data_IF_496220258733
#
_entry.id   IF_496220258733
#
_cell.length_a   1.000
_cell.length_b   1.000
_cell.length_c   1.000
_cell.angle_alpha   90.00
_cell.angle_beta   90.00
_cell.angle_gamma   90.00
#
_symmetry.space_group_name_H-M   'P 1'
#
loop_
_entity.id
_entity.type
_entity.pdbx_description
1 polymer ?
#
# COMPACT_ATOMS: atom_id res chain seq x y z
N UNK A 1 3.23 -5.10 2.61
CA UNK A 1 4.15 -4.90 3.57
C UNK A 1 4.98 -4.11 2.51
N UNK A 2 5.47 -3.31 3.50
CA UNK A 2 6.35 -2.33 2.73
C UNK A 2 7.80 -2.13 3.78
N UNK A 3 9.13 -2.25 2.83
CA UNK A 3 10.22 -2.14 3.43
C UNK A 3 10.75 -0.79 3.32
N UNK A 4 11.38 -0.30 3.95
CA UNK A 4 12.05 1.32 3.90
C UNK A 4 13.55 0.75 4.91
N UNK A 5 14.91 1.62 3.94
CA UNK A 5 15.95 1.77 4.29
C UNK A 5 16.52 3.07 4.13
N UNK A 6 16.78 3.37 5.39
CA UNK A 6 17.72 4.73 5.37
C UNK A 6 19.36 4.70 5.42
N UNK A 7 19.52 5.47 4.55
CA UNK A 7 20.84 5.28 4.87
C UNK A 7 21.53 7.09 4.52
N UNK A 8 22.70 6.99 5.93
CA UNK A 8 22.99 8.39 6.10
C UNK A 8 24.75 8.26 6.44
N UNK A 9 25.87 8.56 5.54
CA UNK A 9 26.88 8.63 5.59
C UNK A 9 27.33 7.36 6.50
N UNK A 10 27.23 6.24 5.86
CA UNK A 10 28.04 4.79 6.60
C UNK A 10 26.44 4.29 7.39
N UNK A 11 25.56 5.10 7.97
CA UNK A 11 24.77 4.44 9.03
C UNK A 11 23.50 4.14 7.89
N UNK A 12 23.07 3.05 8.61
CA UNK A 12 21.75 2.14 7.79
C UNK A 12 20.64 2.26 9.13
N UNK A 13 19.77 2.10 8.67
CA UNK A 13 18.67 1.66 9.35
C UNK A 13 17.54 0.61 8.62
N UNK A 14 16.69 -0.33 8.44
CA UNK A 14 16.40 -0.86 8.03
C UNK A 14 15.21 -1.43 8.81
N UNK A 15 13.79 -1.20 8.10
CA UNK A 15 12.55 -1.83 8.93
C UNK A 15 11.52 -2.25 7.76
N UNK A 16 10.75 -2.84 8.38
CA UNK A 16 9.07 -2.81 7.33
C UNK A 16 8.00 -2.81 8.36
N UNK A 17 6.90 -2.46 7.39
CA UNK A 17 5.96 -1.90 8.25
C UNK A 17 4.44 -3.28 7.24
N UNK A 18 3.62 -4.19 8.19
CA UNK A 18 2.64 -4.35 7.43
C UNK A 18 1.30 -3.66 7.86
N UNK A 19 0.31 -4.06 7.04
CA UNK A 19 -0.99 -3.55 7.03
C UNK A 19 -1.83 -4.29 6.05
N UNK A 20 -2.91 -4.82 7.26
CA UNK A 20 -3.48 -5.75 6.53
C UNK A 20 -5.05 -4.86 5.79
N UNK A 21 -5.25 -5.53 4.57
CA UNK A 21 -6.83 -4.84 3.79
C UNK A 21 -7.24 -5.77 3.81
N UNK A 22 -8.62 -5.78 3.95
CA UNK A 22 -9.92 -6.85 3.85
C UNK A 22 -10.34 -6.00 2.88
N UNK A 23 -10.98 -6.99 1.58
CA UNK A 23 -11.58 -6.70 0.22
C UNK A 23 -12.63 -7.21 0.68
N UNK A 24 -14.33 -6.18 0.27
CA UNK A 24 -15.30 -7.05 0.11
C UNK A 24 -15.24 -8.34 -1.49
N UNK A 25 -16.05 -9.25 -1.49
CA UNK A 25 -16.28 -9.67 -2.88
C UNK A 25 -16.28 -9.17 -3.98
N UNK A 26 -15.50 -9.61 -5.10
CA UNK A 26 -15.70 -8.93 -6.34
C UNK A 26 -16.40 -9.65 -7.56
N UNK A 27 -17.34 -9.02 -8.40
CA UNK A 27 -18.15 -9.92 -9.19
C UNK A 27 -17.48 -9.78 -10.48
N UNK A 28 -17.70 -10.97 -11.25
CA UNK A 28 -16.91 -11.07 -12.68
C UNK A 28 -16.41 -9.55 -13.52
N UNK A 29 -18.02 -9.15 -13.13
CA UNK A 29 -18.18 -7.75 -14.17
C UNK A 29 -17.04 -6.66 -13.28
N UNK A 30 -17.29 -6.78 -12.41
CA UNK A 30 -16.66 -5.82 -11.82
C UNK A 30 -14.83 -5.62 -11.88
N UNK A 31 -14.78 -7.03 -12.04
CA UNK A 31 -12.93 -7.34 -12.34
C UNK A 31 -12.63 -6.68 -13.84
N UNK A 32 -13.70 -7.27 -14.22
CA UNK A 32 -13.99 -6.43 -15.98
C UNK A 32 -13.45 -5.50 -16.18
N UNK A 33 -14.58 -4.30 -15.36
CA UNK A 33 -14.78 -2.96 -15.73
C UNK A 33 -13.66 -2.71 -14.74
N UNK A 34 -13.11 -2.94 -13.78
CA UNK A 34 -11.99 -2.47 -13.23
C UNK A 34 -10.48 -2.59 -14.41
N UNK A 35 -10.09 -3.62 -14.87
CA UNK A 35 -9.14 -4.02 -15.50
C UNK A 35 -9.29 -2.91 -16.52
N UNK A 36 -10.22 -3.12 -17.08
CA UNK A 36 -10.68 -2.17 -18.95
C UNK A 36 -10.11 -0.49 -18.46
N UNK A 37 -10.68 -0.46 -17.30
CA UNK A 37 -10.83 1.09 -17.13
C UNK A 37 -9.35 1.75 -16.44
N UNK A 38 -9.06 0.95 -15.22
CA UNK A 38 -7.71 1.45 -14.26
C UNK A 38 -6.39 0.76 -15.07
N UNK A 39 -6.62 -0.31 -15.87
CA UNK A 39 -5.47 -0.90 -16.64
C UNK A 39 -3.95 -1.34 -15.50
N UNK A 40 -4.51 -2.40 -13.86
CA UNK A 40 -3.54 -2.34 -13.05
C UNK A 40 -2.41 -3.64 -13.30
N UNK A 41 -2.05 -3.52 -14.11
CA UNK A 41 -1.12 -4.56 -14.53
C UNK A 41 0.42 -4.04 -14.48
N UNK A 42 0.45 -2.98 -14.11
CA UNK A 42 1.84 -2.27 -12.77
C UNK A 42 1.59 -2.53 -11.82
N UNK A 43 0.73 -2.66 -11.21
CA UNK A 43 0.37 -2.96 -9.62
C UNK A 43 0.55 -4.66 -9.21
N UNK A 44 1.68 -4.45 -8.23
CA UNK A 44 1.70 -5.99 -7.30
C UNK A 44 0.27 -6.18 -6.51
N UNK A 45 0.09 -7.46 -6.72
CA UNK A 45 -1.45 -7.67 -6.43
C UNK A 45 -2.73 -7.10 -7.48
N UNK A 46 -2.55 -6.44 -8.84
CA UNK A 46 -3.31 -6.40 -9.49
C UNK A 46 -4.55 -5.65 -8.84
N UNK A 47 -4.11 -4.45 -8.10
CA UNK A 47 -4.93 -3.28 -7.51
C UNK A 47 -4.30 -2.37 -6.60
N UNK A 48 -4.54 -1.42 -6.94
CA UNK A 48 -4.29 -0.01 -6.17
C UNK A 48 -5.80 0.60 -5.42
N UNK A 49 -4.53 1.06 -4.11
CA UNK A 49 -5.61 1.37 -3.17
C UNK A 49 -6.37 2.80 -3.55
N UNK A 50 -5.68 3.65 -4.35
CA UNK A 50 -5.93 5.10 -4.59
C UNK A 50 -6.97 4.82 -5.81
N UNK A 51 -7.41 4.04 -6.41
CA UNK A 51 -7.81 3.51 -7.69
C UNK A 51 -9.51 3.39 -7.12
N UNK A 52 -10.61 3.14 -8.14
CA UNK A 52 -11.98 2.90 -7.48
C UNK A 52 -12.05 1.96 -6.83
N UNK A 53 -11.39 0.35 -6.72
CA UNK A 53 -11.35 -0.77 -6.48
C UNK A 53 -11.13 -0.39 -5.14
N UNK A 54 -10.23 0.32 -4.69
CA UNK A 54 -9.54 0.79 -3.35
C UNK A 54 -11.06 1.96 -2.39
N UNK A 55 -11.85 2.62 -3.22
CA UNK A 55 -13.07 3.31 -2.36
C UNK A 55 -13.91 2.60 -2.32
N UNK A 56 -14.18 1.32 -3.44
CA UNK A 56 -15.59 0.56 -3.19
C UNK A 56 -15.47 -0.98 -2.91
N UNK A 57 -14.76 -1.47 -2.79
CA UNK A 57 -14.19 -2.96 -2.14
C UNK A 57 -13.32 -3.09 -1.39
N UNK A 58 -12.40 -1.94 -0.36
CA UNK A 58 -11.74 -2.51 0.77
C UNK A 58 -12.81 -1.88 1.95
N UNK A 59 -12.82 -2.92 2.19
CA UNK A 59 -14.11 -3.34 3.72
C UNK A 59 -13.13 -2.42 5.16
N UNK A 60 -12.31 -2.99 5.24
CA UNK A 60 -11.36 -2.86 6.61
C UNK A 60 -9.94 -2.69 6.24
N UNK A 61 -8.83 -1.64 6.98
CA UNK A 61 -7.62 -1.29 6.83
C UNK A 61 -7.31 -1.50 8.36
N UNK A 62 -6.15 -2.43 8.33
CA UNK A 62 -5.75 -2.72 9.78
C UNK A 62 -4.37 -2.18 9.76
N UNK A 63 -3.95 -1.19 9.67
CA UNK A 63 -2.36 -0.73 10.02
C UNK A 63 -2.31 0.83 9.58
N UNK A 64 -1.70 1.30 8.52
CA UNK A 64 -1.24 2.77 7.96
C UNK A 64 -1.98 2.82 6.41
N UNK A 65 -2.58 3.37 5.82
CA UNK A 65 -3.11 3.89 4.76
C UNK A 65 -1.59 3.99 3.58
N UNK A 66 -0.72 4.87 4.34
CA UNK A 66 0.47 6.00 3.73
C UNK A 66 1.61 4.11 3.36
N UNK A 67 1.06 3.18 4.29
CA UNK A 67 2.01 2.34 3.90
C UNK A 67 1.40 1.33 2.43
N UNK A 68 0.00 0.87 2.61
CA UNK A 68 -0.50 0.43 1.54
C UNK A 68 0.13 1.67 0.20
N UNK A 69 -0.05 2.70 0.15
CA UNK A 69 0.39 3.77 -1.08
C UNK A 69 1.52 3.10 -1.50
N UNK A 70 2.53 2.82 -0.10
CA UNK A 70 4.42 2.50 -0.86
C UNK A 70 4.86 3.16 0.47
N UNK A 71 4.88 4.05 0.90
CA UNK A 71 5.33 4.05 2.09
C UNK A 71 5.22 4.82 3.55
N UNK A 72 5.03 3.90 4.48
CA UNK A 72 4.64 4.34 5.84
C UNK A 72 5.22 5.66 6.35
N UNK A 73 4.81 6.64 5.75
CA UNK A 73 5.51 8.21 6.16
C UNK A 73 5.36 8.00 7.87
N UNK A 74 4.32 7.67 8.49
CA UNK A 74 4.29 7.77 9.76
C UNK A 74 5.65 7.42 10.66
N UNK A 75 5.91 5.86 10.41
CA UNK A 75 7.00 5.62 10.53
C UNK A 75 8.52 6.00 10.32
N UNK A 76 8.26 6.47 9.06
CA UNK A 76 9.27 7.01 8.52
C UNK A 76 9.84 8.55 9.35
N UNK A 77 8.81 9.06 9.56
CA UNK A 77 9.31 10.17 10.12
C UNK A 77 9.76 10.24 11.48
N UNK A 78 8.98 9.01 11.92
CA UNK A 78 9.23 8.97 13.45
C UNK A 78 11.01 8.33 13.31
N UNK A 79 11.44 7.27 13.03
CA UNK A 79 12.66 7.21 12.47
C UNK A 79 13.71 8.12 11.67
N UNK A 80 13.41 8.81 11.10
CA UNK A 80 14.16 10.19 10.95
C UNK A 80 14.34 10.96 11.90
N UNK A 81 13.46 11.46 13.03
CA UNK A 81 13.80 12.16 14.31
C UNK A 81 14.95 12.05 15.01
N UNK A 82 15.50 10.19 14.81
CA UNK A 82 16.34 9.62 15.58
C UNK A 82 17.49 8.71 14.68
N UNK A 83 17.43 9.54 13.46
CA UNK A 83 18.63 8.68 12.58
C UNK A 83 19.84 10.05 12.47
#
# INVERSE_FOLDING_TARGET
ITGVCLLRAGKKRVFSVSTQVSMAPLEEAEIDYYIRRDRPFDKAGAYAIQEWIGLCKIEQIEGNYSNVVGLPVERVYRELQEF
#
